data_IF_030491741011
#
_entry.id   IF_030491741011
#
_cell.length_a   1.000
_cell.length_b   1.000
_cell.length_c   1.000
_cell.angle_alpha   90.00
_cell.angle_beta   90.00
_cell.angle_gamma   90.00
#
_symmetry.space_group_name_H-M   'P 1'
#
loop_
_entity.id
_entity.type
_entity.pdbx_description
1 polymer ?
#
# COMPACT_ATOMS: atom_id res chain seq x y z
N UNK A 1 25.21 26.80 -61.58
CA UNK A 1 25.77 25.75 -60.85
C UNK A 1 24.25 25.53 -59.80
N UNK A 2 23.63 24.48 -60.42
CA UNK A 2 22.43 24.29 -59.52
C UNK A 2 22.53 22.49 -59.02
N UNK A 3 22.96 22.89 -57.61
CA UNK A 3 22.74 21.89 -56.91
C UNK A 3 21.06 21.08 -57.05
N UNK A 4 20.75 20.25 -57.11
CA UNK A 4 19.72 19.25 -57.51
C UNK A 4 20.44 18.17 -56.29
N UNK A 5 19.07 19.02 -55.12
CA UNK A 5 18.59 18.24 -54.29
C UNK A 5 17.80 17.28 -54.23
N UNK A 6 18.63 16.30 -54.65
CA UNK A 6 18.31 14.54 -54.33
C UNK A 6 17.22 14.25 -53.47
N UNK A 7 16.23 13.99 -54.11
CA UNK A 7 15.13 13.38 -53.08
C UNK A 7 15.23 12.08 -52.29
N UNK A 8 15.38 12.23 -50.76
CA UNK A 8 15.57 10.93 -49.80
C UNK A 8 14.64 10.06 -49.96
N UNK A 9 15.02 8.75 -50.80
CA UNK A 9 13.97 7.83 -51.64
C UNK A 9 14.72 6.36 -50.80
N UNK A 10 14.75 6.97 -49.20
CA UNK A 10 13.84 5.89 -47.84
C UNK A 10 12.93 5.10 -48.51
N UNK A 11 12.73 4.24 -48.76
CA UNK A 11 11.37 3.23 -49.09
C UNK A 11 10.61 3.52 -47.48
N UNK A 12 9.77 3.05 -48.01
CA UNK A 12 8.67 3.19 -46.61
C UNK A 12 9.04 2.27 -45.64
N UNK A 13 9.52 1.12 -45.82
CA UNK A 13 10.02 -0.26 -45.19
C UNK A 13 11.36 0.56 -44.32
N UNK A 14 12.25 1.32 -44.58
CA UNK A 14 13.54 1.66 -44.12
C UNK A 14 13.31 3.11 -43.10
N UNK A 15 11.74 3.23 -43.27
CA UNK A 15 12.11 4.75 -42.52
C UNK A 15 11.19 3.74 -41.34
N UNK A 16 10.06 3.01 -41.95
CA UNK A 16 9.61 1.93 -40.83
C UNK A 16 10.58 1.63 -39.94
N UNK A 17 11.75 0.81 -40.11
CA UNK A 17 12.83 0.16 -39.14
C UNK A 17 13.98 1.41 -38.81
N UNK A 18 13.99 2.31 -39.35
CA UNK A 18 14.52 3.57 -38.73
C UNK A 18 13.82 3.95 -37.30
N UNK A 19 12.52 4.31 -37.10
CA UNK A 19 11.80 4.48 -36.40
C UNK A 19 11.74 3.77 -34.73
N UNK A 20 11.69 2.27 -35.57
CA UNK A 20 11.38 1.47 -34.51
C UNK A 20 12.76 0.96 -33.93
N UNK A 21 14.16 1.33 -34.69
CA UNK A 21 15.76 0.80 -33.85
C UNK A 21 15.33 2.42 -33.18
N UNK A 22 15.06 3.71 -33.56
CA UNK A 22 15.13 4.64 -32.57
C UNK A 22 14.36 4.60 -31.43
N UNK A 23 13.11 4.03 -31.26
CA UNK A 23 12.45 3.60 -30.22
C UNK A 23 12.92 2.51 -29.30
N UNK A 24 13.71 1.19 -29.72
CA UNK A 24 14.18 0.88 -28.90
C UNK A 24 15.33 1.23 -28.51
N UNK A 25 16.09 2.16 -29.13
CA UNK A 25 17.42 2.74 -28.56
C UNK A 25 16.72 3.66 -27.62
N UNK A 26 15.42 4.25 -27.56
CA UNK A 26 15.18 4.97 -26.39
C UNK A 26 15.03 4.68 -25.45
N UNK A 27 13.90 2.95 -25.86
CA UNK A 27 13.86 2.68 -24.40
C UNK A 27 14.69 2.12 -24.00
N UNK A 28 15.83 1.48 -24.53
CA UNK A 28 16.82 0.83 -23.99
C UNK A 28 17.81 2.45 -22.85
N UNK A 29 17.64 3.42 -23.26
CA UNK A 29 18.34 4.26 -22.91
C UNK A 29 17.58 4.21 -21.29
N UNK A 30 15.96 4.25 -21.79
CA UNK A 30 15.06 4.69 -20.31
C UNK A 30 14.98 3.56 -19.66
N UNK A 31 15.20 2.84 -20.23
CA UNK A 31 15.70 1.39 -19.25
C UNK A 31 17.23 1.03 -18.28
N UNK A 32 18.49 2.13 -18.66
CA UNK A 32 19.71 1.96 -18.15
C UNK A 32 19.47 2.99 -17.03
N UNK A 33 18.80 4.28 -17.52
CA UNK A 33 18.52 5.36 -16.66
C UNK A 33 17.93 4.79 -15.18
N UNK A 34 17.15 3.79 -15.69
CA UNK A 34 15.95 3.26 -14.31
C UNK A 34 16.66 2.60 -13.28
N UNK A 35 18.34 2.18 -13.83
CA UNK A 35 19.49 1.59 -12.80
C UNK A 35 19.94 2.55 -11.88
N UNK A 36 19.50 4.02 -12.27
CA UNK A 36 20.34 4.96 -11.34
C UNK A 36 19.47 4.79 -10.09
N UNK A 37 20.24 4.09 -8.69
CA UNK A 37 19.61 4.73 -7.52
C UNK A 37 18.80 6.34 -7.47
N UNK A 38 19.31 7.59 -8.08
CA UNK A 38 18.24 8.58 -7.67
C UNK A 38 17.32 8.82 -8.61
N UNK A 39 17.42 8.54 -9.98
CA UNK A 39 16.36 8.23 -10.86
C UNK A 39 15.39 7.15 -10.14
N UNK A 40 15.31 5.96 -9.63
CA UNK A 40 14.87 4.70 -9.34
C UNK A 40 13.84 5.60 -7.93
N UNK A 41 14.66 6.26 -7.10
CA UNK A 41 13.62 6.71 -5.52
C UNK A 41 12.97 8.22 -6.35
N UNK A 42 13.19 8.88 -7.23
CA UNK A 42 12.05 9.49 -7.65
C UNK A 42 11.34 9.39 -8.50
N UNK A 43 11.43 8.21 -9.19
CA UNK A 43 10.05 6.89 -10.27
C UNK A 43 8.96 7.07 -8.86
N UNK A 44 10.14 6.30 -7.71
CA UNK A 44 9.18 5.41 -6.95
C UNK A 44 8.27 6.20 -5.83
N UNK A 45 9.02 7.35 -5.02
CA UNK A 45 8.44 8.28 -4.14
C UNK A 45 7.81 9.00 -4.85
N UNK A 46 8.26 9.95 -5.75
CA UNK A 46 7.25 11.14 -6.86
C UNK A 46 6.82 11.99 -5.39
N UNK A 47 7.77 12.30 -4.29
CA UNK A 47 8.02 13.30 -3.69
C UNK A 47 8.07 14.73 -3.93
N UNK A 48 8.54 15.06 -5.07
CA UNK A 48 8.22 16.10 -5.60
C UNK A 48 7.58 16.41 -6.07
N UNK A 49 6.57 15.88 -6.26
CA UNK A 49 4.55 16.05 -6.60
C UNK A 49 3.75 16.28 -5.41
N UNK A 50 4.07 17.63 -4.67
CA UNK A 50 3.33 18.10 -3.27
C UNK A 50 2.30 18.15 -3.64
N UNK A 51 1.40 17.58 -4.27
CA UNK A 51 0.01 18.01 -4.69
C UNK A 51 -0.98 17.90 -3.00
N UNK A 52 -1.89 19.06 -2.93
CA UNK A 52 -2.33 19.96 -3.64
C UNK A 52 -0.96 21.23 -3.85
N UNK A 53 -1.01 21.50 -4.58
CA UNK A 53 0.34 22.91 -4.39
C UNK A 53 -0.07 23.48 -3.80
N UNK A 54 1.13 24.17 -2.79
CA UNK A 54 0.73 25.09 -1.69
C UNK A 54 -0.18 24.41 -1.06
N UNK A 55 -0.41 23.47 0.07
CA UNK A 55 -1.04 23.00 0.90
C UNK A 55 -0.67 23.80 1.79
N UNK A 56 -2.01 24.07 2.33
CA UNK A 56 -2.01 25.11 3.77
C UNK A 56 -1.99 23.92 4.95
N UNK A 57 -0.69 23.73 5.44
CA UNK A 57 -0.78 22.22 6.43
C UNK A 57 -1.76 23.08 7.91
N UNK A 58 -1.24 23.82 8.20
CA UNK A 58 -1.65 25.04 8.98
C UNK A 58 -3.39 25.07 9.43
N UNK A 59 -3.75 24.76 7.68
CA UNK A 59 -5.39 25.19 7.85
C UNK A 59 -5.95 23.91 7.80
N UNK A 60 -6.76 22.77 7.79
CA UNK A 60 -7.33 21.57 7.33
C UNK A 60 -8.05 21.95 6.73
N UNK A 61 -8.80 22.80 7.83
CA UNK A 61 -10.29 23.03 6.87
C UNK A 61 -10.48 23.77 5.28
N UNK A 62 -8.86 24.18 4.96
CA UNK A 62 -9.36 24.51 3.42
C UNK A 62 -8.88 23.25 2.71
N UNK A 63 -8.86 22.14 3.07
CA UNK A 63 -9.05 20.85 2.76
C UNK A 63 -10.09 19.46 2.62
N UNK A 64 -11.04 20.68 3.51
CA UNK A 64 -12.15 20.12 3.57
C UNK A 64 -12.65 19.34 4.72
N UNK A 65 -11.72 19.27 5.93
CA UNK A 65 -11.94 18.71 7.33
C UNK A 65 -12.62 20.03 8.18
N UNK A 66 -13.65 19.72 8.89
CA UNK A 66 -14.36 20.89 9.86
C UNK A 66 -13.15 21.69 10.70
N UNK A 67 -13.42 23.18 11.01
CA UNK A 67 -12.83 24.05 12.10
C UNK A 67 -12.29 23.61 13.14
N UNK A 68 -11.11 23.39 13.47
CA UNK A 68 -10.73 22.78 14.99
C UNK A 68 -10.82 21.54 15.16
N UNK A 69 -11.13 20.74 14.30
CA UNK A 69 -11.14 19.25 14.10
C UNK A 69 -9.51 18.55 14.24
N UNK A 70 -9.11 19.31 13.61
CA UNK A 70 -7.15 18.53 13.39
C UNK A 70 -6.36 19.73 13.77
N UNK A 71 -5.32 18.86 14.44
CA UNK A 71 -4.13 19.28 14.96
C UNK A 71 -3.32 19.35 13.41
N UNK A 72 -2.61 20.69 13.83
CA UNK A 72 -1.37 20.27 12.82
C UNK A 72 -0.01 19.65 13.87
N UNK A 73 0.44 18.71 13.72
CA UNK A 73 2.12 18.58 14.80
C UNK A 73 3.13 17.90 13.82
N UNK A 74 3.72 17.87 15.14
CA UNK A 74 5.50 17.41 14.67
C UNK A 74 5.79 16.87 15.21
N UNK A 75 6.22 15.21 14.71
CA UNK A 75 6.95 14.49 15.23
C UNK A 75 8.57 14.06 15.05
N UNK A 76 8.97 13.58 15.99
CA UNK A 76 10.06 13.81 15.88
C UNK A 76 10.75 12.19 15.75
N UNK A 77 11.64 12.11 14.92
CA UNK A 77 12.56 10.23 14.32
C UNK A 77 13.50 10.53 15.34
N UNK A 78 13.47 8.75 15.41
CA UNK A 78 15.04 8.63 16.33
C UNK A 78 16.72 8.63 15.70
N UNK A 79 16.25 8.89 14.35
CA UNK A 79 17.22 9.57 13.61
C UNK A 79 17.44 11.36 13.28
N UNK A 80 16.62 11.72 14.41
CA UNK A 80 16.92 13.06 13.82
C UNK A 80 16.29 14.04 12.82
N UNK A 81 15.03 13.53 12.36
CA UNK A 81 14.05 14.10 10.98
C UNK A 81 12.90 14.87 12.09
N UNK A 82 12.24 15.24 11.16
CA UNK A 82 10.50 16.05 12.14
C UNK A 82 9.67 15.88 10.58
N UNK A 83 8.76 15.08 11.21
CA UNK A 83 8.07 15.10 10.57
C UNK A 83 6.58 15.72 10.71
N UNK A 84 5.65 16.21 9.10
CA UNK A 84 4.61 16.54 8.99
C UNK A 84 3.30 15.65 9.58
N UNK A 85 2.23 16.08 10.62
CA UNK A 85 1.44 15.11 10.64
C UNK A 85 0.16 16.11 10.73
N UNK A 86 -1.11 14.98 10.43
CA UNK A 86 -2.24 15.77 11.03
C UNK A 86 -3.09 14.72 12.06
N UNK A 87 -3.62 15.20 13.27
CA UNK A 87 -4.11 14.02 14.11
C UNK A 87 -5.50 15.17 14.42
N UNK A 88 -6.51 13.93 13.48
CA UNK A 88 -7.85 14.73 13.15
C UNK A 88 -8.77 13.93 14.29
N UNK A 89 -9.89 14.23 14.96
CA UNK A 89 -10.32 14.02 16.23
C UNK A 89 -11.95 13.13 15.43
N UNK A 90 -12.16 11.97 16.34
CA UNK A 90 -13.20 11.06 15.74
C UNK A 90 -14.43 12.56 16.18
N UNK A 91 -15.51 11.86 15.07
CA UNK A 91 -16.85 13.03 14.83
C UNK A 91 -17.54 12.84 16.47
N UNK A 92 -17.57 12.17 16.86
CA UNK A 92 -18.19 12.15 18.55
C UNK A 92 -17.52 13.10 19.46
N UNK A 93 -16.32 12.79 19.26
CA UNK A 93 -15.04 13.80 20.24
C UNK A 93 -15.31 15.33 19.98
N UNK A 94 -15.24 14.99 18.38
CA UNK A 94 -15.63 16.99 17.58
C UNK A 94 -16.65 17.47 17.90
N UNK A 95 -18.05 16.78 18.37
CA UNK A 95 -19.73 16.96 18.10
C UNK A 95 -19.72 17.44 19.36
N UNK A 96 -18.92 16.64 20.96
CA UNK A 96 -19.14 17.44 22.04
C UNK A 96 -18.56 18.96 22.35
N UNK A 97 -17.76 19.32 21.34
CA UNK A 97 -17.25 20.67 21.44
C UNK A 97 -18.17 21.81 21.09
N UNK A 98 -18.26 22.78 21.65
CA UNK A 98 -18.65 24.21 21.46
C UNK A 98 -18.17 24.49 19.99
N UNK A 99 -19.53 25.05 19.16
CA UNK A 99 -19.95 25.63 17.32
C UNK A 99 -19.34 26.90 17.54
N UNK A 100 -18.38 27.73 16.89
CA UNK A 100 -16.86 26.90 16.40
C UNK A 100 -16.07 26.67 17.39
N UNK A 101 -16.00 25.69 17.05
CA UNK A 101 -14.50 25.26 18.65
C UNK A 101 -13.37 26.58 18.49
N UNK A 102 -12.47 26.44 19.22
CA UNK A 102 -11.58 27.28 19.47
C UNK A 102 -10.46 26.49 18.31
N UNK A 103 -9.15 27.68 17.76
CA UNK A 103 -8.52 27.02 16.39
C UNK A 103 -7.47 25.60 17.22
N UNK A 104 -7.00 25.73 18.48
CA UNK A 104 -6.77 25.03 18.76
C UNK A 104 -7.39 23.62 19.46
N UNK A 105 -8.32 23.75 19.11
CA UNK A 105 -9.13 22.74 20.25
C UNK A 105 -9.08 21.37 19.83
N UNK A 106 -8.59 20.77 18.71
CA UNK A 106 -8.04 19.14 18.44
C UNK A 106 -6.33 19.12 19.08
N UNK A 107 -5.70 19.58 19.25
CA UNK A 107 -4.13 19.92 19.75
C UNK A 107 -5.09 19.65 21.42
N UNK A 108 -5.10 20.72 21.90
CA UNK A 108 -5.93 20.30 23.53
C UNK A 108 -6.40 18.96 24.14
N UNK A 109 -7.06 18.21 22.88
CA UNK A 109 -8.10 16.73 22.97
C UNK A 109 -7.24 16.30 22.54
N UNK A 110 -5.88 16.01 21.85
CA UNK A 110 -5.07 14.44 22.00
C UNK A 110 -5.02 13.41 22.33
N UNK A 111 -4.50 13.83 23.90
CA UNK A 111 -4.43 13.05 24.89
C UNK A 111 -5.69 12.46 26.06
N UNK A 112 -6.84 12.91 25.53
CA UNK A 112 -7.72 12.58 25.74
C UNK A 112 -8.32 11.76 24.47
N UNK A 113 -8.44 12.21 23.54
CA UNK A 113 -9.12 11.44 22.42
C UNK A 113 -8.06 10.09 22.01
N UNK A 114 -7.37 10.08 22.39
CA UNK A 114 -6.60 8.70 22.13
C UNK A 114 -6.94 7.52 23.11
N UNK A 115 -7.02 8.19 24.39
CA UNK A 115 -7.79 7.31 25.41
C UNK A 115 -8.94 6.83 25.39
N UNK A 116 -10.22 7.47 24.76
CA UNK A 116 -11.43 7.97 24.21
C UNK A 116 -11.91 6.78 22.94
N UNK A 117 -11.21 6.84 22.01
CA UNK A 117 -11.44 6.30 20.63
C UNK A 117 -10.30 5.86 20.12
N UNK A 118 -10.82 4.66 19.44
CA UNK A 118 -9.79 4.06 18.69
C UNK A 118 -8.90 4.83 17.48
N UNK A 119 -7.65 4.63 17.86
CA UNK A 119 -6.95 5.96 16.71
C UNK A 119 -6.29 4.78 15.23
N UNK A 120 -6.76 5.60 13.99
CA UNK A 120 -5.97 4.77 12.59
C UNK A 120 -4.71 5.78 12.78
N UNK A 121 -3.96 5.24 12.19
CA UNK A 121 -2.04 5.20 11.95
C UNK A 121 -2.18 5.19 10.64
N UNK A 122 -2.36 6.22 9.59
CA UNK A 122 -2.55 6.00 8.17
C UNK A 122 -1.27 6.36 7.68
N UNK A 123 -0.73 5.55 6.66
CA UNK A 123 0.55 6.32 5.94
C UNK A 123 -0.18 5.79 4.46
N UNK A 124 0.15 6.91 4.23
CA UNK A 124 -0.24 7.09 2.50
C UNK A 124 0.88 6.31 1.35
N UNK A 125 0.30 6.84 0.18
CA UNK A 125 0.70 5.84 -1.35
C UNK A 125 1.88 7.40 -1.62
N UNK A 126 2.91 6.61 -2.44
CA UNK A 126 3.23 7.68 -3.25
C UNK A 126 3.09 8.87 -3.87
N UNK A 127 3.48 9.97 -4.37
CA UNK A 127 3.43 11.40 -4.34
C UNK A 127 2.28 12.40 -3.86
N UNK A 128 2.04 13.34 -3.79
CA UNK A 128 1.31 14.19 -2.92
C UNK A 128 1.60 14.06 -1.69
N UNK A 129 0.97 14.93 -0.51
CA UNK A 129 0.81 14.91 0.37
C UNK A 129 -0.03 14.62 1.75
N UNK A 130 -0.25 14.40 3.01
CA UNK A 130 -1.37 14.19 3.79
C UNK A 130 -3.03 14.97 3.26
N UNK A 131 -2.88 15.98 2.78
CA UNK A 131 -3.63 17.60 2.20
C UNK A 131 -4.68 16.47 0.90
N UNK A 132 -4.12 15.92 0.30
CA UNK A 132 -4.59 15.39 -0.79
C UNK A 132 -5.95 14.94 -0.95
N UNK A 133 -7.21 15.35 -1.41
CA UNK A 133 -8.53 15.51 -1.26
C UNK A 133 -8.96 14.23 -1.24
N UNK A 134 -8.72 13.20 -1.82
CA UNK A 134 -8.84 12.00 -1.89
C UNK A 134 -8.84 11.24 -0.38
N UNK A 135 -7.45 11.46 0.30
CA UNK A 135 -6.92 10.94 1.61
C UNK A 135 -8.00 11.78 2.38
N UNK A 136 -7.91 13.09 1.88
CA UNK A 136 -8.72 13.78 3.39
C UNK A 136 -10.61 13.10 3.36
N UNK A 137 -11.35 12.82 1.91
CA UNK A 137 -12.04 11.91 2.16
C UNK A 137 -12.22 10.50 2.95
N UNK A 138 -11.11 10.08 3.04
CA UNK A 138 -10.92 8.97 3.73
C UNK A 138 -10.97 9.34 4.94
N UNK A 139 -10.14 10.28 5.67
CA UNK A 139 -10.13 10.02 7.30
C UNK A 139 -11.32 10.95 7.95
N UNK A 140 -11.68 11.69 6.32
CA UNK A 140 -13.37 12.01 7.03
C UNK A 140 -14.36 10.57 7.20
N UNK A 141 -14.24 9.58 6.33
CA UNK A 141 -14.62 8.60 6.17
C UNK A 141 -14.21 7.38 7.64
N UNK A 142 -13.11 7.85 8.14
CA UNK A 142 -12.60 6.86 9.13
C UNK A 142 -13.42 7.72 10.40
N UNK A 143 -12.89 9.51 10.61
CA UNK A 143 -14.02 9.79 11.75
C UNK A 143 -15.11 9.79 12.02
N UNK A 144 -15.93 9.60 10.64
CA UNK A 144 -17.34 9.41 10.85
C UNK A 144 -17.84 8.15 11.05
N UNK A 145 -17.43 7.25 10.23
CA UNK A 145 -18.01 5.66 9.74
C UNK A 145 -17.51 5.15 10.93
N UNK A 146 -16.47 4.64 11.40
CA UNK A 146 -16.00 3.95 12.62
C UNK A 146 -15.21 4.72 13.75
N UNK A 147 -15.85 6.10 13.62
CA UNK A 147 -15.74 6.97 15.29
C UNK A 147 -14.18 6.74 15.72
N UNK A 148 -13.19 6.75 14.68
CA UNK A 148 -11.56 6.81 15.04
C UNK A 148 -11.22 8.06 14.83
N UNK A 149 -10.48 8.39 15.63
CA UNK A 149 -9.19 9.30 15.49
C UNK A 149 -8.23 8.84 14.15
N UNK A 150 -7.77 9.53 13.64
CA UNK A 150 -7.08 9.73 12.75
C UNK A 150 -5.25 10.03 12.54
N UNK A 151 -4.65 9.81 12.82
CA UNK A 151 -2.71 10.29 12.79
C UNK A 151 -2.47 9.96 11.42
N UNK A 152 -2.16 11.04 10.52
CA UNK A 152 -1.89 10.89 9.10
C UNK A 152 -0.85 11.96 9.18
N UNK A 153 0.70 10.82 8.98
CA UNK A 153 2.11 11.76 8.42
C UNK A 153 2.42 11.73 6.81
N UNK A 154 2.95 12.69 6.70
CA UNK A 154 3.91 12.87 5.61
C UNK A 154 5.26 12.24 6.13
N UNK A 155 5.84 11.48 5.12
CA UNK A 155 7.16 10.81 5.48
C UNK A 155 8.33 11.85 5.11
N UNK A 156 8.95 11.59 5.51
CA UNK A 156 10.93 12.37 5.08
C UNK A 156 10.64 12.37 3.72
N UNK A 157 10.77 13.95 3.20
CA UNK A 157 10.99 14.09 2.02
C UNK A 157 9.49 14.82 1.20
N UNK A 158 8.13 14.62 1.72
CA UNK A 158 7.11 14.95 1.49
C UNK A 158 6.42 15.85 2.22
N UNK A 159 5.52 16.68 1.75
CA UNK A 159 4.83 17.38 2.38
C UNK A 159 5.76 18.59 2.53
N UNK A 160 5.43 18.68 4.02
CA UNK A 160 6.14 19.95 4.76
C UNK A 160 7.43 18.68 6.03
N UNK A 161 7.37 17.78 5.54
CA UNK A 161 8.65 16.98 5.76
C UNK A 161 9.77 16.85 5.53
N UNK A 162 10.94 17.68 6.04
CA UNK A 162 12.41 17.63 5.41
C UNK A 162 12.78 16.70 4.90
N UNK A 163 13.82 16.06 4.36
CA UNK A 163 15.05 15.33 4.27
C UNK A 163 14.58 14.31 2.71
N UNK A 164 15.11 13.30 2.43
CA UNK A 164 14.75 12.20 1.53
C UNK A 164 14.46 10.70 1.77
N UNK A 165 13.13 10.53 0.98
CA UNK A 165 12.87 9.26 1.83
C UNK A 165 13.49 7.83 1.48
N UNK A 166 13.96 6.95 1.98
CA UNK A 166 14.27 5.76 1.60
C UNK A 166 13.27 4.81 2.31
N UNK A 167 13.35 3.45 2.31
CA UNK A 167 12.90 2.29 2.24
C UNK A 167 13.21 2.13 3.93
N UNK A 168 14.24 2.72 4.52
CA UNK A 168 14.24 2.18 5.84
C UNK A 168 14.12 3.55 6.35
N UNK A 169 14.11 5.11 5.92
CA UNK A 169 13.71 5.73 6.17
C UNK A 169 12.42 5.84 6.62
N UNK A 170 11.42 5.22 5.79
CA UNK A 170 9.94 5.73 5.67
C UNK A 170 9.68 4.65 7.27
N UNK A 171 10.55 3.50 7.21
CA UNK A 171 10.41 2.49 8.56
C UNK A 171 10.68 3.34 9.92
N UNK A 172 11.58 3.70 10.11
CA UNK A 172 11.76 5.48 10.93
C UNK A 172 10.98 6.18 11.06
N UNK A 173 10.48 6.52 9.88
CA UNK A 173 8.88 7.47 10.09
C UNK A 173 7.62 6.73 10.56
N UNK A 174 7.31 5.52 10.34
CA UNK A 174 6.42 4.71 10.36
C UNK A 174 6.74 4.64 12.16
N UNK A 175 7.38 4.16 12.61
CA UNK A 175 7.67 3.96 14.05
C UNK A 175 7.52 5.42 14.94
N UNK A 176 8.55 6.09 14.29
CA UNK A 176 7.94 7.59 14.78
C UNK A 176 6.59 8.01 15.49
N UNK A 177 6.05 7.36 14.78
CA UNK A 177 4.45 8.15 14.34
C UNK A 177 3.74 6.82 15.55
N UNK A 178 3.96 5.75 15.24
CA UNK A 178 3.66 5.23 16.55
C UNK A 178 4.07 5.32 18.10
N UNK A 179 4.99 5.37 17.86
CA UNK A 179 6.02 5.74 19.26
C UNK A 179 4.78 7.27 20.05
N UNK A 180 5.10 8.03 18.54
CA UNK A 180 4.16 9.05 19.58
C UNK A 180 3.17 9.38 19.82
N UNK A 181 1.89 8.03 18.69
CA UNK A 181 1.14 7.82 19.72
C UNK A 181 0.52 7.32 20.90
N UNK A 182 1.40 6.37 21.14
CA UNK A 182 1.61 5.44 22.46
C UNK A 182 2.08 6.48 23.57
N UNK A 183 3.16 7.82 23.25
CA UNK A 183 3.51 8.60 24.61
C UNK A 183 2.20 9.48 24.09
N UNK A 184 1.20 9.52 23.97
CA UNK A 184 0.13 10.65 23.93
C UNK A 184 -1.15 10.06 24.76
N UNK A 185 -0.94 8.41 25.57
CA UNK A 185 -1.35 7.78 25.94
C UNK A 185 -2.58 6.51 25.32
N UNK A 186 -2.48 6.74 24.01
CA UNK A 186 -3.04 5.27 23.08
C UNK A 186 -2.86 3.94 23.42
N UNK A 187 -3.52 2.94 24.20
CA UNK A 187 -3.69 1.93 24.21
C UNK A 187 -2.89 1.13 22.86
N UNK A 188 -2.00 0.19 22.91
CA UNK A 188 -1.66 -0.70 21.62
C UNK A 188 -2.83 -0.98 20.86
N UNK A 189 -3.80 -1.77 21.51
CA UNK A 189 -5.01 -2.28 21.13
C UNK A 189 -5.62 -1.03 20.37
N UNK A 190 -6.37 -0.50 20.65
CA UNK A 190 -6.96 0.69 20.03
C UNK A 190 -6.47 1.43 19.02
N UNK A 191 -5.00 1.13 18.61
CA UNK A 191 -4.27 1.60 16.94
C UNK A 191 -4.55 0.49 16.32
N UNK A 192 -5.29 1.14 15.01
CA UNK A 192 -5.59 0.68 13.61
C UNK A 192 -4.59 0.81 13.02
N UNK A 193 -3.32 0.26 12.01
CA UNK A 193 -2.08 0.61 10.92
C UNK A 193 -3.25 0.50 9.73
N UNK A 194 -3.06 1.39 9.35
CA UNK A 194 -3.49 1.52 7.75
C UNK A 194 -2.69 1.61 6.66
N UNK A 195 -2.61 1.01 5.74
CA UNK A 195 -1.40 1.65 4.63
C UNK A 195 -2.16 1.62 3.16
N UNK A 196 -1.98 2.57 2.55
CA UNK A 196 -2.36 2.69 1.00
C UNK A 196 -1.27 2.55 -0.39
N UNK A 197 -1.40 2.03 -1.14
CA UNK A 197 -0.55 1.67 -2.07
C UNK A 197 1.22 1.52 -1.10
N UNK A 198 2.16 2.22 -1.89
CA UNK A 198 3.42 2.14 -1.22
C UNK A 198 3.45 2.48 0.77
N UNK A 199 2.22 3.15 0.83
CA UNK A 199 2.08 3.06 2.45
C UNK A 199 1.74 1.38 3.12
N UNK A 200 1.30 0.84 2.01
CA UNK A 200 0.79 -0.81 2.83
C UNK A 200 2.60 -1.70 3.23
N UNK A 201 3.47 -1.18 2.21
CA UNK A 201 4.81 -1.94 2.31
C UNK A 201 5.45 -0.99 3.52
N UNK A 202 4.97 0.01 4.22
CA UNK A 202 5.44 0.87 5.29
C UNK A 202 4.73 -0.10 6.45
N UNK A 203 3.46 -0.03 6.43
CA UNK A 203 2.19 -0.41 7.40
C UNK A 203 2.69 -2.07 8.06
N UNK A 204 3.23 -2.72 6.65
CA UNK A 204 3.53 -4.66 7.25
C UNK A 204 4.87 -4.35 7.88
N UNK A 205 6.02 -3.55 7.28
CA UNK A 205 6.77 -3.50 8.08
C UNK A 205 7.24 -3.26 9.63
N UNK A 206 6.21 -1.91 10.06
CA UNK A 206 6.07 -1.58 11.46
C UNK A 206 5.26 -2.48 12.05
N UNK A 207 4.22 -3.18 11.13
CA UNK A 207 3.12 -4.54 11.81
C UNK A 207 4.22 -5.47 12.45
N UNK A 208 5.04 -6.35 11.47
CA UNK A 208 5.70 -7.08 11.34
C UNK A 208 6.53 -6.78 12.71
N UNK A 209 7.67 -5.45 12.54
CA UNK A 209 8.58 -5.27 13.53
C UNK A 209 8.01 -5.60 15.09
N UNK A 210 6.70 -4.58 15.12
CA UNK A 210 5.61 -4.33 16.51
C UNK A 210 5.59 -6.30 16.94
N UNK A 211 4.90 -7.10 15.75
CA UNK A 211 4.77 -8.33 16.32
C UNK A 211 6.07 -9.58 17.05
N UNK A 212 7.27 -8.95 16.41
CA UNK A 212 8.29 -9.01 17.24
C UNK A 212 8.67 -8.88 17.86
N UNK A 213 8.48 -7.22 18.31
CA UNK A 213 8.61 -7.25 20.04
C UNK A 213 7.50 -7.77 20.52
N UNK A 214 6.64 -8.52 20.45
CA UNK A 214 5.36 -8.86 20.95
C UNK A 214 4.02 -7.85 21.29
N UNK A 215 3.99 -6.99 20.80
CA UNK A 215 3.19 -5.71 20.84
C UNK A 215 1.91 -6.64 20.46
N UNK A 216 1.10 -6.41 20.97
CA UNK A 216 -0.32 -7.04 20.32
C UNK A 216 -0.88 -5.41 20.11
N UNK A 217 -1.54 -5.21 18.87
CA UNK A 217 -2.54 -3.98 18.15
C UNK A 217 -3.78 -4.12 17.93
N UNK A 218 -4.23 -3.42 17.33
CA UNK A 218 -5.64 -3.66 17.06
C UNK A 218 -5.70 -4.50 15.82
N UNK A 219 -5.22 -4.11 14.78
CA UNK A 219 -4.76 -4.91 13.50
C UNK A 219 -3.80 -3.99 12.20
N UNK A 220 -4.15 -5.07 11.14
CA UNK A 220 -3.38 -4.00 10.26
C UNK A 220 -4.22 -4.32 8.70
N UNK A 221 -4.34 -3.02 7.81
CA UNK A 221 -5.11 -2.66 7.02
C UNK A 221 -4.59 -2.35 5.41
N UNK A 222 -4.52 -3.07 4.33
CA UNK A 222 -3.41 -3.35 2.92
C UNK A 222 -4.37 -2.70 1.95
N UNK A 223 -4.17 -1.65 1.87
CA UNK A 223 -5.41 -0.73 1.01
C UNK A 223 -4.50 -0.78 -0.81
N UNK A 224 -4.84 -2.12 -1.60
CA UNK A 224 -4.49 -1.71 -2.94
C UNK A 224 -2.42 -1.83 -2.76
N UNK A 225 -2.03 -2.83 -1.68
CA UNK A 225 -1.03 -3.35 -1.28
C UNK A 225 -0.44 -3.79 -2.63
N UNK A 226 1.30 -3.63 -2.78
CA UNK A 226 1.99 -4.78 -3.83
C UNK A 226 2.65 -5.37 -3.25
N UNK A 227 2.99 -6.69 -3.87
CA UNK A 227 3.97 -7.87 -2.85
C UNK A 227 5.13 -7.42 -2.51
N UNK A 228 5.81 -7.01 -3.81
CA UNK A 228 7.18 -6.61 -3.47
C UNK A 228 7.56 -5.38 -4.82
N UNK A 229 8.43 -4.80 -4.80
CA UNK A 229 9.30 -3.85 -5.98
C UNK A 229 9.07 -4.98 -6.89
N UNK A 230 9.95 -5.92 -6.87
CA UNK A 230 10.31 -6.73 -7.51
C UNK A 230 9.32 -7.17 -8.50
N UNK A 231 8.59 -7.64 -7.85
CA UNK A 231 7.35 -8.46 -8.79
C UNK A 231 6.26 -7.71 -9.26
N UNK A 232 6.19 -6.06 -8.62
CA UNK A 232 5.47 -4.80 -8.84
C UNK A 232 5.86 -4.59 -10.37
N UNK A 233 7.72 -4.29 -10.78
CA UNK A 233 8.20 -3.99 -12.30
C UNK A 233 7.94 -4.87 -13.22
N UNK A 234 7.03 -5.99 -12.77
CA UNK A 234 6.81 -7.46 -13.59
C UNK A 234 5.40 -6.94 -14.57
N UNK A 235 4.59 -6.79 -13.46
CA UNK A 235 2.89 -6.43 -13.64
C UNK A 235 2.97 -4.81 -13.81
N UNK A 236 4.11 -3.81 -13.90
CA UNK A 236 3.45 -2.53 -13.85
C UNK A 236 2.90 -2.56 -15.29
N UNK A 237 1.36 -1.87 -15.39
CA UNK A 237 1.59 -1.14 -16.90
C UNK A 237 1.50 0.46 -16.62
N UNK A 238 1.96 1.31 -17.46
CA UNK A 238 1.58 2.66 -17.57
C UNK A 238 0.05 2.68 -17.97
N UNK A 239 -0.41 3.86 -17.44
CA UNK A 239 -2.21 3.94 -17.76
C UNK A 239 -2.68 3.00 -17.68
N UNK A 240 -2.36 1.66 -17.37
CA UNK A 240 -3.02 0.41 -16.94
C UNK A 240 -3.15 -0.18 -18.66
N UNK A 241 -2.52 0.10 -19.41
CA UNK A 241 -2.16 0.10 -20.74
C UNK A 241 -1.28 -0.86 -21.40
N UNK A 242 0.11 0.35 -21.28
CA UNK A 242 1.45 -0.28 -21.46
C UNK A 242 2.39 -0.57 -20.49
N UNK A 243 2.76 -2.30 -20.42
CA UNK A 243 3.11 -3.08 -19.99
C UNK A 243 5.09 -2.61 -19.97
N UNK A 244 5.18 -2.04 -19.13
CA UNK A 244 6.85 -1.23 -19.43
C UNK A 244 8.24 -2.07 -19.58
N UNK A 245 8.00 -3.36 -18.92
CA UNK A 245 8.81 -4.41 -19.13
C UNK A 245 8.79 -5.72 -19.49
N UNK A 246 7.60 -5.42 -20.29
CA UNK A 246 7.52 -6.72 -21.53
C UNK A 246 8.50 -6.99 -22.55
N UNK A 247 9.09 -5.69 -23.12
CA UNK A 247 10.32 -5.86 -24.02
C UNK A 247 10.96 -6.79 -23.60
N UNK A 248 12.01 -6.57 -22.25
CA UNK A 248 12.98 -6.59 -21.47
C UNK A 248 12.53 -8.64 -20.57
N UNK A 249 11.70 -8.51 -20.42
CA UNK A 249 10.99 -9.77 -20.06
C UNK A 249 11.31 -10.74 -21.17
N UNK A 250 11.52 -10.32 -22.33
CA UNK A 250 11.26 -11.19 -23.34
C UNK A 250 12.88 -11.72 -23.53
N UNK A 251 13.66 -10.96 -23.06
CA UNK A 251 14.91 -11.36 -23.76
C UNK A 251 15.31 -12.05 -22.02
N UNK A 252 15.81 -13.15 -22.51
CA UNK A 252 16.27 -14.09 -21.42
C UNK A 252 17.41 -13.71 -20.28
N UNK A 253 16.88 -14.10 -18.93
CA UNK A 253 18.18 -13.04 -18.30
C UNK A 253 18.42 -11.66 -17.79
N UNK A 254 17.50 -10.51 -18.66
CA UNK A 254 17.83 -9.33 -19.27
C UNK A 254 16.81 -8.37 -17.52
N UNK A 255 15.32 -9.21 -17.31
CA UNK A 255 14.82 -9.20 -16.80
C UNK A 255 15.27 -9.06 -15.21
N UNK A 256 15.99 -10.41 -14.91
CA UNK A 256 16.78 -10.89 -13.60
C UNK A 256 17.96 -9.76 -13.24
N UNK A 257 18.93 -9.44 -14.37
CA UNK A 257 19.90 -8.20 -14.51
C UNK A 257 19.57 -6.96 -13.91
N UNK A 258 18.72 -6.44 -14.67
CA UNK A 258 17.45 -5.12 -14.46
C UNK A 258 17.17 -4.95 -13.05
N UNK A 259 16.68 -6.59 -12.47
CA UNK A 259 16.24 -6.48 -10.91
C UNK A 259 17.44 -6.09 -9.91
N UNK A 260 18.53 -6.80 -10.21
CA UNK A 260 19.53 -6.89 -9.30
C UNK A 260 19.58 -5.37 -9.34
N UNK A 261 19.80 -4.06 -9.84
CA UNK A 261 19.50 -2.99 -9.85
C UNK A 261 19.20 -2.34 -8.69
N UNK A 262 17.70 -2.60 -8.23
CA UNK A 262 16.27 -2.38 -7.31
C UNK A 262 17.09 -2.41 -6.04
N UNK A 263 17.51 -0.57 -5.41
CA UNK A 263 17.83 -0.15 -4.47
C UNK A 263 16.68 -0.58 -3.42
N UNK A 264 15.20 -0.43 -3.82
CA UNK A 264 14.54 -0.55 -3.03
C UNK A 264 13.52 -1.22 -3.21
N UNK A 265 13.36 -2.57 -1.90
CA UNK A 265 12.60 -3.72 -2.37
C UNK A 265 11.15 -3.53 -1.77
N UNK A 266 10.73 -3.09 -0.81
CA UNK A 266 9.44 -3.29 -0.18
C UNK A 266 8.88 -4.15 -0.07
N UNK A 267 9.71 -5.18 0.38
CA UNK A 267 9.32 -6.85 0.27
C UNK A 267 8.13 -7.09 0.92
N UNK A 268 7.09 -7.16 0.87
CA UNK A 268 6.07 -7.24 2.07
C UNK A 268 5.55 -8.75 2.21
N UNK A 269 5.89 -9.34 0.69
CA UNK A 269 5.53 -10.93 -0.06
C UNK A 269 6.24 -11.71 1.39
N UNK A 270 7.54 -11.98 1.48
CA UNK A 270 9.04 -12.16 2.37
C UNK A 270 8.24 -12.14 4.08
N UNK A 271 7.85 -11.29 4.10
CA UNK A 271 7.60 -10.86 5.95
C UNK A 271 6.04 -10.65 6.69
N UNK A 272 5.44 -10.85 5.35
CA UNK A 272 3.92 -10.77 5.92
C UNK A 272 3.03 -11.68 6.72
N UNK A 273 3.56 -13.38 6.36
CA UNK A 273 3.62 -14.37 7.24
C UNK A 273 3.69 -14.40 9.10
N UNK A 274 4.65 -13.55 9.13
CA UNK A 274 4.93 -12.67 10.35
C UNK A 274 4.15 -12.41 11.20
N UNK A 275 3.43 -11.62 10.67
CA UNK A 275 1.92 -10.58 11.24
C UNK A 275 1.43 -11.70 12.39
N UNK A 276 1.22 -10.90 13.26
CA UNK A 276 0.30 -12.06 14.28
C UNK A 276 -0.92 -11.26 14.71
N UNK A 277 -1.86 -10.63 14.15
CA UNK A 277 -2.40 -9.51 14.46
C UNK A 277 -3.75 -9.90 13.34
N UNK A 278 -4.83 -9.01 13.70
CA UNK A 278 -5.95 -9.44 12.26
C UNK A 278 -5.85 -8.34 11.50
N UNK A 279 -5.81 -9.20 10.08
CA UNK A 279 -5.36 -8.99 9.07
C UNK A 279 -6.30 -8.50 7.91
N UNK A 280 -6.50 -7.32 7.10
CA UNK A 280 -7.27 -6.89 6.03
C UNK A 280 -6.92 -6.45 4.91
N UNK A 281 -6.64 -7.73 3.48
CA UNK A 281 -6.25 -6.78 2.67
C UNK A 281 -6.86 -6.54 1.77
N UNK A 282 -7.67 -5.32 0.89
CA UNK A 282 -8.26 -5.04 0.06
C UNK A 282 -7.49 -4.32 -1.47
N UNK A 283 -8.34 -4.96 -2.13
CA UNK A 283 -8.11 -4.53 -3.55
C UNK A 283 -9.53 -4.36 -4.39
N UNK A 284 -9.73 -3.18 -5.48
CA UNK A 284 -10.49 -3.43 -6.67
C UNK A 284 -10.31 -4.18 -7.69
N UNK A 285 -10.97 -4.79 -8.11
CA UNK A 285 -10.34 -5.76 -9.62
C UNK A 285 -10.05 -4.65 -10.52
N UNK A 286 -10.93 -3.81 -10.70
CA UNK A 286 -10.51 -2.54 -11.55
C UNK A 286 -9.49 -2.19 -11.31
N UNK A 287 -8.44 -2.13 -10.54
CA UNK A 287 -7.09 -1.86 -10.25
C UNK A 287 -6.36 -1.04 -11.10
N UNK A 288 -5.79 -0.35 -11.96
CA UNK A 288 -5.20 -0.29 -13.22
C UNK A 288 -3.92 0.06 -13.51
N UNK A 289 -3.52 0.50 -11.44
CA UNK A 289 -2.42 0.75 -11.62
C UNK A 289 -1.33 -0.30 -11.37
N UNK A 290 -2.15 -1.22 -10.29
CA UNK A 290 -1.63 -2.26 -9.26
C UNK A 290 -2.51 -3.10 -9.56
N UNK A 291 -2.12 -4.24 -10.26
CA UNK A 291 -2.77 -5.63 -10.22
C UNK A 291 -3.52 -6.14 -8.84
N UNK A 292 -4.73 -6.79 -8.93
CA UNK A 292 -5.21 -7.33 -7.84
C UNK A 292 -4.74 -8.68 -7.53
N UNK A 293 -4.00 -9.17 -8.28
CA UNK A 293 -2.98 -10.55 -8.12
C UNK A 293 -2.17 -10.20 -7.12
N UNK A 294 -1.18 -9.26 -6.46
CA UNK A 294 -0.66 -8.91 -5.50
C UNK A 294 -1.55 -9.15 -4.00
N UNK A 295 -2.63 -8.77 -4.31
CA UNK A 295 -3.02 -9.15 -2.56
C UNK A 295 -3.74 -10.48 -2.76
N UNK A 296 -3.69 -11.34 -4.08
CA UNK A 296 -4.00 -12.67 -3.73
C UNK A 296 -2.62 -13.35 -3.60
N UNK A 297 -1.57 -13.11 -4.12
CA UNK A 297 -0.38 -13.71 -3.53
C UNK A 297 0.52 -13.18 -2.05
N UNK A 298 -0.31 -11.87 -1.94
CA UNK A 298 0.01 -11.70 -0.16
C UNK A 298 -1.17 -12.45 0.82
N UNK A 299 -1.89 -13.00 0.48
CA UNK A 299 -2.90 -13.66 0.99
C UNK A 299 -2.65 -15.01 1.31
N UNK A 300 -2.59 -15.46 -0.09
CA UNK A 300 -1.54 -16.72 -0.23
C UNK A 300 -0.31 -16.87 0.64
N UNK A 301 0.38 -16.43 0.75
CA UNK A 301 1.45 -16.62 1.37
C UNK A 301 1.18 -16.39 3.40
N UNK A 302 -0.13 -15.46 3.67
CA UNK A 302 -0.58 -15.93 4.89
C UNK A 302 -1.26 -17.29 5.20
N UNK A 303 -2.37 -17.84 3.88
CA UNK A 303 -2.55 -19.04 4.19
C UNK A 303 -1.43 -20.34 3.76
N UNK A 304 -0.22 -20.28 3.17
CA UNK A 304 1.00 -21.12 3.43
C UNK A 304 1.25 -21.91 4.09
N UNK A 305 1.41 -21.30 5.77
CA UNK A 305 1.47 -22.44 6.37
C UNK A 305 0.74 -23.12 7.19
N UNK A 306 -0.46 -23.52 6.98
CA UNK A 306 -1.82 -24.09 7.19
C UNK A 306 -2.11 -25.14 5.74
N UNK A 307 -1.18 -25.35 5.07
CA UNK A 307 -1.57 -25.80 3.66
C UNK A 307 -0.86 -27.16 3.68
N UNK A 308 -0.78 -28.25 3.05
CA UNK A 308 -0.04 -29.44 2.93
C UNK A 308 0.59 -29.36 2.09
N UNK A 309 2.36 -29.43 2.60
CA UNK A 309 3.16 -29.02 1.70
C UNK A 309 3.04 -30.17 -0.06
N UNK A 310 3.69 -29.16 -0.61
CA UNK A 310 3.89 -29.98 -1.89
C UNK A 310 5.18 -30.28 -2.26
N UNK A 311 5.69 -31.53 -2.80
CA UNK A 311 7.07 -31.97 -3.37
C UNK A 311 7.35 -31.91 -4.00
N UNK A 312 8.25 -31.41 -4.52
CA UNK A 312 8.43 -31.51 -6.46
C UNK A 312 9.65 -32.78 -6.07
N UNK A 313 10.05 -33.82 -7.26
CA UNK A 313 11.28 -34.05 -7.22
C UNK A 313 12.53 -33.29 -7.75
N UNK A 314 13.93 -33.63 -6.99
CA UNK A 314 14.65 -33.00 -7.58
C UNK A 314 15.60 -32.43 -8.99
N UNK A 315 14.71 -33.13 -10.15
CA UNK A 315 14.78 -33.31 -11.28
C UNK A 315 13.85 -32.57 -12.22
N UNK A 316 14.51 -32.01 -13.09
CA UNK A 316 13.69 -31.32 -14.04
C UNK A 316 12.06 -31.84 -14.34
N UNK A 317 11.52 -31.09 -14.67
CA UNK A 317 10.01 -31.91 -14.59
C UNK A 317 9.81 -32.60 -15.63
N UNK A 318 10.59 -32.29 -17.01
CA UNK A 318 10.82 -32.90 -18.31
C UNK A 318 11.45 -34.57 -17.87
N UNK A 319 11.50 -34.76 -16.76
CA UNK A 319 12.22 -35.81 -16.74
C UNK A 319 11.51 -37.06 -15.51
N UNK A 320 10.48 -36.30 -15.12
CA UNK A 320 9.75 -36.74 -14.17
C UNK A 320 8.69 -38.25 -14.85
N UNK A 321 8.63 -39.18 -14.39
CA UNK A 321 8.20 -40.57 -14.22
C UNK A 321 6.83 -40.55 -14.08
N UNK A 322 5.96 -41.38 -14.86
CA UNK A 322 4.28 -41.32 -14.49
C UNK A 322 4.25 -41.39 -13.46
N UNK A 323 4.38 -41.95 -12.31
CA UNK A 323 4.72 -41.85 -11.08
C UNK A 323 4.46 -40.87 -10.48
N UNK A 324 5.56 -40.18 -10.33
CA UNK A 324 5.89 -38.79 -10.15
C UNK A 324 4.86 -37.84 -10.30
N UNK A 325 4.74 -37.88 -11.58
CA UNK A 325 3.49 -36.66 -12.11
C UNK A 325 1.69 -36.72 -11.17
N UNK A 326 2.10 -38.46 -11.07
CA UNK A 326 0.56 -39.37 -10.41
C UNK A 326 0.73 -38.83 -8.74
N UNK A 327 1.66 -38.91 -8.38
CA UNK A 327 1.66 -38.12 -6.72
C UNK A 327 2.33 -36.58 -6.80
N UNK A 328 2.60 -36.07 -8.17
CA UNK A 328 2.29 -34.53 -7.57
C UNK A 328 1.21 -34.04 -7.42
N UNK A 329 0.51 -34.74 -8.74
CA UNK A 329 -1.15 -33.97 -9.24
C UNK A 329 -2.10 -34.59 -7.74
N UNK A 330 -1.72 -35.53 -6.93
CA UNK A 330 -2.45 -36.14 -5.65
C UNK A 330 -1.96 -35.14 -4.82
N UNK A 331 -0.93 -34.74 -4.43
CA UNK A 331 -0.74 -33.30 -3.47
C UNK A 331 -1.04 -32.06 -3.96
N UNK A 332 -1.38 -31.44 -5.05
CA UNK A 332 -1.90 -30.44 -5.90
C UNK A 332 -3.43 -30.56 -5.03
N UNK A 333 -3.68 -31.70 -5.67
CA UNK A 333 -5.87 -32.09 -5.34
C UNK A 333 -5.59 -31.66 -3.70
N UNK A 334 -5.10 -32.88 -3.28
CA UNK A 334 -5.32 -32.43 -1.45
C UNK A 334 -4.91 -30.91 -0.87
N UNK A 335 -4.30 -30.59 -1.29
CA UNK A 335 -3.35 -29.08 -1.08
C UNK A 335 -5.18 -28.48 -1.30
N UNK A 336 -5.52 -28.46 -2.67
CA UNK A 336 -6.42 -27.62 -3.20
C UNK A 336 -7.80 -27.41 -2.14
N UNK A 337 -8.22 -29.17 -1.65
CA UNK A 337 -9.41 -29.37 -1.08
C UNK A 337 -9.01 -28.84 0.48
N UNK A 338 -7.75 -28.99 0.83
CA UNK A 338 -7.72 -28.58 2.33
C UNK A 338 -7.48 -26.43 2.31
N UNK A 339 -6.91 -26.19 0.99
CA UNK A 339 -7.53 -24.48 0.58
C UNK A 339 -8.86 -24.37 1.12
N UNK A 340 -9.78 -25.19 0.31
CA UNK A 340 -11.20 -25.13 0.06
C UNK A 340 -12.05 -25.11 1.67
N UNK A 341 -11.24 -26.44 2.48
CA UNK A 341 -11.58 -26.06 3.76
C UNK A 341 -11.64 -25.21 4.75
N UNK A 342 -10.98 -24.66 4.21
CA UNK A 342 -9.88 -23.50 5.69
C UNK A 342 -10.32 -22.33 5.37
N UNK A 343 -11.10 -21.71 3.63
CA UNK A 343 -11.34 -20.79 3.46
C UNK A 343 -13.25 -20.69 3.91
N UNK A 344 -13.46 -19.48 4.06
CA UNK A 344 -15.22 -18.89 4.14
C UNK A 344 -14.77 -17.84 3.23
N UNK A 345 -15.60 -18.16 1.57
CA UNK A 345 -15.83 -17.53 1.04
C UNK A 345 -17.28 -16.63 1.15
N UNK A 346 -17.29 -15.43 0.69
CA UNK A 346 -18.82 -14.24 0.79
C UNK A 346 -18.43 -14.16 -0.25
N UNK A 347 -19.72 -13.86 -1.22
CA UNK A 347 -20.07 -13.13 -2.07
C UNK A 347 -21.03 -11.95 -2.05
N UNK A 348 -20.29 -10.80 -2.06
CA UNK A 348 -21.63 -9.73 -1.99
C UNK A 348 -21.99 -9.35 -2.79
N UNK A 349 -23.20 -8.99 -3.50
CA UNK A 349 -24.05 -9.24 -5.02
C UNK A 349 -23.20 -7.19 -5.37
N UNK A 350 -23.36 -7.09 -6.35
CA UNK A 350 -22.77 -5.73 -6.85
C UNK A 350 -21.67 -5.18 -5.76
N UNK A 351 -20.93 -6.10 -5.51
CA UNK A 351 -19.59 -5.17 -4.40
C UNK A 351 -18.66 -5.96 -4.66
N UNK A 352 -18.64 -7.06 -4.76
CA UNK A 352 -16.94 -7.86 -4.72
C UNK A 352 -17.36 -9.40 -3.81
N UNK A 353 -16.04 -9.44 -3.39
CA UNK A 353 -15.95 -11.06 -2.88
C UNK A 353 -15.15 -10.46 -1.89
N UNK A 354 -15.46 -11.62 -0.48
CA UNK A 354 -14.39 -11.84 0.66
C UNK A 354 -13.86 -13.52 1.18
N UNK A 355 -13.11 -13.30 1.07
CA UNK A 355 -12.52 -14.69 1.13
C UNK A 355 -11.97 -14.45 3.33
N UNK A 356 -11.83 -15.01 3.99
CA UNK A 356 -11.62 -15.56 5.38
C UNK A 356 -10.72 -16.77 5.55
N UNK A 357 -10.13 -16.69 6.63
CA UNK A 357 -9.54 -17.78 7.16
C UNK A 357 -9.05 -17.18 8.90
N UNK A 358 -9.01 -18.40 9.88
CA UNK A 358 -8.38 -17.86 10.81
C UNK A 358 -7.26 -18.24 11.29
N UNK A 359 -5.74 -17.48 11.37
CA UNK A 359 -4.40 -17.71 10.78
C UNK A 359 -3.95 -16.91 12.26
N UNK A 360 -3.02 -17.87 12.74
CA UNK A 360 -2.35 -17.84 14.04
C UNK A 360 -3.03 -17.11 15.19
N UNK A 361 -4.33 -17.94 15.34
CA UNK A 361 -5.36 -17.31 16.56
C UNK A 361 -5.92 -15.99 16.07
N UNK A 362 -6.09 -15.48 14.94
CA UNK A 362 -6.63 -14.09 14.48
C UNK A 362 -6.75 -14.24 13.14
N UNK A 363 -8.23 -13.23 12.29
CA UNK A 363 -8.98 -13.36 11.87
C UNK A 363 -7.89 -12.63 10.25
N UNK A 364 -7.71 -13.43 9.18
CA UNK A 364 -6.99 -12.97 8.05
C UNK A 364 -8.29 -12.89 6.78
N UNK A 365 -8.24 -11.55 6.23
CA UNK A 365 -9.03 -11.50 5.44
C UNK A 365 -8.93 -10.98 4.00
N UNK A 366 -9.63 -11.27 3.32
CA UNK A 366 -8.96 -10.57 1.56
C UNK A 366 -10.24 -10.11 1.14
N UNK A 367 -10.69 -8.87 0.61
CA UNK A 367 -11.96 -8.13 0.32
C UNK A 367 -11.50 -7.75 -1.66
N UNK A 368 -11.82 -8.27 -2.03
CA UNK A 368 -11.78 -7.82 -3.86
C UNK A 368 -13.34 -7.18 -4.03
N UNK A 369 -13.08 -5.88 -4.49
CA UNK A 369 -14.59 -5.29 -5.29
C UNK A 369 -14.24 -5.29 -6.60
N UNK A 370 -15.21 -4.98 -7.07
CA UNK A 370 -15.79 -4.91 -7.93
C UNK A 370 -14.88 -3.49 -8.80
N UNK A 371 -15.21 -2.59 -7.98
CA UNK A 371 -14.86 -1.37 -8.43
C UNK A 371 -14.71 -0.55 -7.35
N UNK A 372 -13.58 0.57 -7.57
CA UNK A 372 -12.89 1.19 -6.72
C UNK A 372 -11.52 1.99 -6.59
N UNK A 373 -11.12 1.05 -8.34
CA UNK A 373 -9.42 1.69 -8.77
C UNK A 373 -8.96 2.02 -7.62
N UNK A 374 -7.53 2.40 -7.65
CA UNK A 374 -6.19 1.49 -6.82
C UNK A 374 -6.73 3.06 -5.81
N UNK A 375 -6.89 3.89 -6.06
CA UNK A 375 -7.22 5.18 -5.14
C UNK A 375 -8.07 5.19 -4.92
N UNK A 376 -9.71 4.88 -4.87
CA UNK A 376 -10.95 5.43 -4.42
C UNK A 376 -12.11 4.00 -3.16
N UNK A 377 -11.06 2.97 -3.59
CA UNK A 377 -11.11 1.89 -3.15
C UNK A 377 -11.68 1.75 -1.92
N UNK A 378 -10.83 2.47 -0.99
CA UNK A 378 -10.86 3.30 0.35
C UNK A 378 -12.07 3.73 1.17
N UNK A 379 -12.55 4.76 0.26
CA UNK A 379 -13.63 5.62 0.60
C UNK A 379 -15.13 4.99 -0.16
N UNK A 380 -15.08 3.66 -0.70
CA UNK A 380 -16.28 3.29 -0.79
C UNK A 380 -16.37 2.86 0.95
N UNK A 381 -18.18 2.91 1.03
CA UNK A 381 -18.91 2.82 2.14
C UNK A 381 -18.68 1.44 2.74
N UNK A 382 -19.40 0.40 1.44
CA UNK A 382 -19.20 -1.19 2.36
C UNK A 382 -17.78 -1.84 2.43
N UNK A 383 -16.45 -0.75 1.79
CA UNK A 383 -15.34 -1.37 2.38
C UNK A 383 -15.25 -0.33 3.83
N UNK A 384 -15.50 0.56 3.76
CA UNK A 384 -15.56 1.29 5.55
C UNK A 384 -16.04 0.19 6.15
N UNK A 385 -17.62 -0.41 6.28
CA UNK A 385 -18.36 -1.28 6.95
C UNK A 385 -17.61 -2.78 6.63
N UNK A 386 -16.79 -3.20 6.06
CA UNK A 386 -16.05 -4.47 6.77
C UNK A 386 -14.68 -4.23 7.73
N UNK A 387 -13.89 -3.09 7.23
CA UNK A 387 -13.29 -2.65 8.22
C UNK A 387 -13.57 -2.41 9.76
N UNK A 388 -14.99 -1.59 9.89
CA UNK A 388 -15.86 -1.83 10.59
C UNK A 388 -15.82 -2.94 11.82
N UNK A 389 -16.65 -3.99 10.76
CA UNK A 389 -16.99 -5.08 11.44
C UNK A 389 -16.09 -6.51 11.77
N UNK A 390 -14.97 -5.77 11.05
CA UNK A 390 -13.46 -6.64 11.11
C UNK A 390 -12.55 -5.81 12.09
N UNK A 391 -12.71 -4.76 12.59
CA UNK A 391 -11.63 -4.06 13.57
C UNK A 391 -12.52 -3.38 14.69
N UNK A 392 -13.74 -2.93 15.05
CA UNK A 392 -14.28 -2.18 15.87
C UNK A 392 -15.44 -2.89 16.43
N UNK A 393 -15.93 -3.20 17.96
CA UNK A 393 -16.47 -3.43 18.89
C UNK A 393 -18.04 -2.43 18.65
N UNK A 394 -19.10 -3.27 18.73
CA UNK A 394 -19.49 -2.29 19.30
C UNK A 394 -20.06 -1.16 20.39
N UNK A 395 -19.10 -1.34 21.30
CA UNK A 395 -18.60 -0.20 22.58
C UNK A 395 -17.57 0.74 21.51
N UNK A 396 -17.23 0.59 21.04
CA UNK A 396 -15.82 1.78 19.71
C UNK A 396 -16.54 2.59 18.90
N UNK A 397 -18.06 2.00 18.90
CA UNK A 397 -18.78 2.68 17.85
C UNK A 397 -20.09 3.51 18.45
N UNK A 398 -20.12 3.75 19.65
CA UNK A 398 -20.74 4.66 21.01
C UNK A 398 -20.55 5.94 20.72
#
# INVERSE_FOLDING_TARGET
MSESIQPDNDGLFTRIRKIFAVLGFLYLGAVILLTVPWIQSHILYMNALKLPWNAHFDAPERHGLAPGKTANIKIQTADNHTLGAWFILSDTIYHDMSFPPPPSAAELHISEAVTQRPTVLFFHGNAATRALSMRVRLYSGFTSRLNANVLAIDYRGFGDSPGTPTEDGLSLDARAAWDWLIAQGASPQDVLIVGHSLGTAVASRLSVGLSEDGVKFRGTVLMSPFSSLYTLVDTYNIFGVFPVMLPINMIPRAAGIYKSFLIHKFDTLSVISKLKVPILILHAEDDWDISHTHSDALFDALLEPYLPPVYSPPVSQELWTTQQWGEYHTQLVTRREARESLLTRTVIPNFGSMDQFDGFGERITLLKTSTGSHNEVGTLEGVQDVIRVTFFTPEDLR
#
